data_IF_684342812569
#
_entry.id   IF_684342812569
#
_cell.length_a   1.000
_cell.length_b   1.000
_cell.length_c   1.000
_cell.angle_alpha   90.00
_cell.angle_beta   90.00
_cell.angle_gamma   90.00
#
_symmetry.space_group_name_H-M   'P 1'
#
loop_
_entity.id
_entity.type
_entity.pdbx_description
1 polymer ?
#
# COMPACT_ATOMS: atom_id res chain seq x y z
N UNK A 1 -0.41 10.08 -12.99
CA UNK A 1 -0.35 8.37 -13.31
C UNK A 1 -2.03 8.14 -13.90
N UNK A 2 -1.42 7.86 -14.74
CA UNK A 2 -2.44 7.56 -15.94
C UNK A 2 -3.77 6.10 -15.05
N UNK A 3 -5.14 6.58 -15.61
CA UNK A 3 -6.04 5.86 -14.91
C UNK A 3 -6.31 4.69 -16.09
N UNK A 4 -6.75 3.54 -15.77
CA UNK A 4 -6.98 2.34 -16.41
C UNK A 4 -8.58 2.53 -16.85
N UNK A 5 -9.23 2.77 -15.95
CA UNK A 5 -10.88 3.04 -15.60
C UNK A 5 -11.42 4.45 -15.48
N UNK A 6 -12.29 4.62 -16.48
CA UNK A 6 -12.77 6.43 -16.31
C UNK A 6 -13.63 6.27 -14.84
N UNK A 7 -14.15 5.40 -14.45
CA UNK A 7 -14.66 5.85 -13.25
C UNK A 7 -14.61 5.33 -12.34
N UNK A 8 -13.93 3.87 -12.36
CA UNK A 8 -14.02 2.89 -10.53
C UNK A 8 -12.22 2.48 -11.13
N UNK A 9 -11.36 2.50 -10.04
CA UNK A 9 -10.11 1.60 -10.67
C UNK A 9 -9.56 0.69 -9.63
N UNK A 10 -8.97 -0.29 -9.98
CA UNK A 10 -8.63 -1.03 -8.62
C UNK A 10 -6.97 -1.46 -8.42
N UNK A 11 -6.90 -0.96 -6.71
CA UNK A 11 -5.88 -0.09 -6.80
C UNK A 11 -5.36 -1.36 -5.35
N UNK A 12 -4.17 -1.08 -5.04
CA UNK A 12 -3.59 -1.80 -3.36
C UNK A 12 -2.55 -0.67 -3.32
N UNK A 13 -3.10 -0.88 -1.58
CA UNK A 13 -2.19 0.00 -0.45
C UNK A 13 -1.28 -0.88 0.08
N UNK A 14 0.21 -1.03 0.20
CA UNK A 14 0.99 -1.79 1.29
C UNK A 14 1.40 -0.55 2.23
N UNK A 15 0.93 -1.55 3.44
CA UNK A 15 1.32 -0.61 4.58
C UNK A 15 2.98 -1.58 5.21
N UNK A 16 3.97 -0.66 4.98
CA UNK A 16 4.80 -1.74 4.66
C UNK A 16 5.28 -1.06 6.55
N UNK A 17 6.01 -2.24 7.33
CA UNK A 17 6.36 -2.09 8.52
C UNK A 17 7.93 -2.80 9.01
N UNK A 18 8.63 -1.68 9.66
CA UNK A 18 10.12 -2.33 10.32
C UNK A 18 10.00 -1.49 11.56
N UNK A 19 10.92 -2.33 12.31
CA UNK A 19 11.25 -1.93 13.67
C UNK A 19 9.89 -0.89 14.12
N UNK A 20 8.77 -1.63 14.01
CA UNK A 20 7.65 -0.79 14.68
C UNK A 20 7.02 0.86 14.03
N UNK A 21 6.91 0.44 12.70
CA UNK A 21 7.12 2.08 12.42
C UNK A 21 6.57 1.61 10.66
N UNK A 22 5.82 2.23 10.16
CA UNK A 22 5.26 1.98 9.01
C UNK A 22 5.51 3.08 8.27
N UNK A 23 5.84 2.68 6.97
CA UNK A 23 6.53 3.69 5.94
C UNK A 23 5.32 4.16 5.15
N UNK A 24 5.42 5.75 4.90
CA UNK A 24 4.81 6.50 4.05
C UNK A 24 5.68 7.06 3.14
N UNK A 25 5.22 8.00 2.13
CA UNK A 25 5.44 8.45 1.01
C UNK A 25 4.60 9.76 0.92
N UNK A 26 5.52 11.09 0.54
CA UNK A 26 4.99 12.37 0.65
C UNK A 26 4.20 12.79 -0.81
N UNK A 27 3.19 12.90 -1.41
CA UNK A 27 2.83 12.68 -2.64
C UNK A 27 2.83 13.63 -3.78
N UNK A 28 3.78 14.33 -4.15
CA UNK A 28 3.75 15.46 -5.08
C UNK A 28 2.67 16.33 -5.59
N UNK A 29 1.53 15.17 -6.21
CA UNK A 29 0.54 16.31 -6.90
C UNK A 29 -0.52 15.69 -5.81
N UNK A 30 -0.40 14.83 -5.12
CA UNK A 30 -1.80 15.31 -4.30
C UNK A 30 -1.58 16.13 -2.47
N UNK A 31 -0.35 16.49 -2.08
CA UNK A 31 0.29 16.98 -1.48
C UNK A 31 -0.14 16.43 0.01
N UNK A 32 -0.01 15.10 -0.01
CA UNK A 32 -0.43 14.29 0.84
C UNK A 32 0.73 13.09 1.25
N UNK A 33 0.78 12.64 2.68
CA UNK A 33 1.43 11.17 3.44
C UNK A 33 0.12 10.54 2.81
N UNK A 34 0.76 9.63 2.19
CA UNK A 34 -0.29 8.01 1.76
C UNK A 34 0.98 7.30 1.83
N UNK A 35 -0.03 5.82 1.99
CA UNK A 35 1.14 4.22 1.98
C UNK A 35 1.43 4.24 0.98
N UNK A 36 2.44 3.14 0.10
CA UNK A 36 2.50 2.81 -0.65
C UNK A 36 1.89 2.25 -1.38
N UNK A 37 1.18 2.51 -2.67
CA UNK A 37 0.50 1.76 -3.54
C UNK A 37 0.66 2.41 -4.81
N UNK A 38 -0.78 1.46 -5.83
CA UNK A 38 -0.88 2.14 -6.58
C UNK A 38 -1.58 1.64 -7.85
N UNK A 39 -2.02 1.38 -8.79
CA UNK A 39 -3.13 0.59 -9.69
C UNK A 39 -2.93 -0.83 -9.74
N UNK A 40 -3.41 -1.79 -9.82
CA UNK A 40 -3.24 -2.73 -10.39
C UNK A 40 -3.50 -2.97 -11.73
N UNK A 41 -2.31 -3.36 -12.39
CA UNK A 41 -2.02 -3.22 -13.81
C UNK A 41 -2.95 -4.79 -14.94
N UNK A 42 -3.53 -3.89 -16.29
CA UNK A 42 -4.42 -5.19 -16.56
C UNK A 42 -3.73 -6.70 -16.41
N UNK A 43 -2.69 -7.17 -16.63
CA UNK A 43 -2.00 -8.43 -16.75
C UNK A 43 -1.72 -8.57 -15.52
N UNK A 44 -2.19 -8.33 -14.26
CA UNK A 44 -1.13 -8.52 -13.09
C UNK A 44 -2.35 -8.84 -11.80
N UNK A 45 -2.22 -9.67 -11.33
CA UNK A 45 -3.10 -9.79 -10.20
C UNK A 45 -2.62 -9.05 -8.61
N UNK A 46 -3.43 -8.95 -7.95
CA UNK A 46 -3.13 -7.63 -6.46
C UNK A 46 -1.84 -7.90 -5.74
N UNK A 47 -1.24 -9.40 -5.57
CA UNK A 47 0.30 -9.54 -4.98
C UNK A 47 0.65 -8.98 -5.60
N UNK A 48 1.09 -9.42 -6.86
CA UNK A 48 2.05 -8.63 -8.03
C UNK A 48 1.77 -7.15 -8.39
N UNK A 49 1.22 -6.98 -8.20
CA UNK A 49 0.41 -4.88 -7.90
C UNK A 49 1.23 -4.97 -6.73
N UNK A 50 1.24 -5.16 -5.43
CA UNK A 50 1.96 -4.90 -4.30
C UNK A 50 3.39 -5.10 -4.02
N UNK A 51 3.87 -5.85 -4.32
CA UNK A 51 5.19 -6.11 -4.86
C UNK A 51 5.90 -5.24 -5.69
N UNK A 52 4.67 -5.20 -6.64
CA UNK A 52 5.85 -4.26 -7.71
C UNK A 52 5.60 -2.82 -7.34
N UNK A 53 4.71 -2.38 -6.88
CA UNK A 53 4.31 -1.37 -6.49
C UNK A 53 5.76 -0.70 -5.15
N UNK A 54 5.79 -1.51 -3.99
CA UNK A 54 6.54 -1.17 -2.94
C UNK A 54 8.04 -1.33 -3.69
N UNK A 55 8.49 -2.23 -4.52
CA UNK A 55 9.84 -1.81 -4.93
C UNK A 55 10.09 -0.69 -5.67
N UNK A 56 8.75 -0.35 -6.84
CA UNK A 56 9.34 1.19 -7.52
C UNK A 56 9.31 1.95 -6.53
N UNK A 57 8.34 2.22 -5.81
CA UNK A 57 8.35 3.13 -4.92
C UNK A 57 8.86 3.75 -3.40
N UNK A 58 9.82 2.52 -3.38
CA UNK A 58 10.34 2.50 -1.89
C UNK A 58 11.79 1.60 -2.20
N UNK A 59 12.20 0.83 -3.17
CA UNK A 59 13.34 0.03 -3.41
C UNK A 59 13.06 -0.74 -2.62
N UNK A 60 11.71 -1.21 -1.90
CA UNK A 60 12.46 -2.36 -0.91
C UNK A 60 11.63 -3.77 -1.28
N UNK A 61 12.10 -4.96 -1.65
CA UNK A 61 11.88 -5.99 -1.52
C UNK A 61 10.81 -6.16 -0.42
N UNK A 62 9.58 -6.93 -0.20
CA UNK A 62 8.52 -7.19 1.23
C UNK A 62 8.13 -8.58 0.49
N UNK A 63 7.65 -9.07 1.98
CA UNK A 63 6.91 -10.10 2.26
C UNK A 63 5.70 -9.36 2.44
N UNK A 64 4.41 -10.26 1.66
CA UNK A 64 3.03 -9.53 2.46
C UNK A 64 2.32 -10.37 3.58
N UNK A 65 1.91 -9.85 5.11
CA UNK A 65 1.38 -10.78 5.92
C UNK A 65 0.21 -11.09 5.84
N UNK A 66 -0.58 -12.09 5.30
CA UNK A 66 -2.16 -12.39 5.14
C UNK A 66 -2.35 -13.68 5.51
N UNK A 67 -3.31 -14.39 5.00
CA UNK A 67 -3.90 -15.14 5.12
C UNK A 67 -4.35 -15.57 3.92
N UNK A 68 -4.02 -16.81 3.75
CA UNK A 68 -4.20 -17.55 1.68
C UNK A 68 -4.98 -18.68 2.29
N UNK A 69 -6.62 -18.86 1.32
CA UNK A 69 -6.79 -20.18 1.93
C UNK A 69 -6.25 -21.43 1.52
N UNK A 70 -6.60 -22.24 2.27
CA UNK A 70 -5.93 -23.23 2.30
C UNK A 70 -6.27 -24.58 0.92
N UNK A 71 -5.93 -24.07 0.10
CA UNK A 71 -5.96 -24.68 -1.33
C UNK A 71 -4.47 -24.69 -1.96
N UNK A 72 -4.57 -25.55 -2.83
CA UNK A 72 -3.32 -25.95 -4.02
C UNK A 72 -3.69 -25.43 -5.65
N UNK A 73 -2.60 -24.26 -5.32
CA UNK A 73 -2.78 -24.12 -6.90
C UNK A 73 -2.89 -25.22 -8.10
N UNK A 74 -3.64 -24.99 -9.46
CA UNK A 74 -4.76 -26.03 -10.04
C UNK A 74 -4.29 -25.09 -11.19
N UNK A 75 -4.19 -25.88 -12.27
CA UNK A 75 -4.35 -24.88 -14.08
C UNK A 75 -5.35 -24.29 -13.65
N UNK A 76 -5.18 -22.76 -14.19
CA UNK A 76 -5.88 -21.99 -14.10
C UNK A 76 -6.60 -21.49 -12.96
N UNK A 77 -5.98 -22.05 -12.08
CA UNK A 77 -6.51 -21.63 -10.57
C UNK A 77 -4.84 -21.14 -9.68
N UNK A 78 -5.48 -20.01 -9.43
CA UNK A 78 -4.22 -19.59 -8.00
C UNK A 78 -4.90 -19.13 -7.21
N UNK A 79 -5.00 -19.74 -5.57
CA UNK A 79 -5.69 -19.11 -4.31
C UNK A 79 -4.44 -17.64 -4.15
N UNK A 80 -5.28 -16.60 -3.60
CA UNK A 80 -4.44 -15.50 -3.48
C UNK A 80 -4.38 -14.70 -1.98
N UNK A 81 -3.68 -14.07 -1.60
CA UNK A 81 -3.58 -13.80 0.00
C UNK A 81 -4.33 -12.61 -0.42
N UNK A 82 -5.52 -13.14 1.10
CA UNK A 82 -6.19 -12.21 1.55
C UNK A 82 -5.77 -10.45 1.59
N UNK A 83 -6.54 -9.38 0.66
CA UNK A 83 -6.44 -8.37 1.58
C UNK A 83 -6.45 -8.21 3.13
N UNK A 84 -5.58 -7.44 3.72
CA UNK A 84 -6.68 -7.17 5.25
C UNK A 84 -7.68 -6.55 5.03
N UNK A 85 -7.87 -5.44 4.60
CA UNK A 85 -8.92 -4.90 4.39
C UNK A 85 -10.01 -4.25 2.83
N UNK A 86 -10.94 -3.93 2.69
CA UNK A 86 -11.12 -3.49 1.42
C UNK A 86 -12.14 -1.93 1.75
N UNK A 87 -11.86 -0.90 0.82
CA UNK A 87 -12.68 0.48 0.51
C UNK A 87 -12.58 0.96 -0.74
N UNK A 88 -13.12 1.92 -0.36
CA UNK A 88 -13.50 2.70 -1.99
C UNK A 88 -13.60 4.17 -1.61
N UNK A 89 -12.80 4.78 -1.96
CA UNK A 89 -12.61 5.87 -2.16
C UNK A 89 -12.41 7.16 -3.20
N UNK A 90 -12.89 8.23 -2.78
CA UNK A 90 -13.31 8.84 -3.92
C UNK A 90 -11.31 10.08 -4.51
N UNK A 91 -11.28 9.90 -5.44
CA UNK A 91 -9.93 10.49 -5.77
C UNK A 91 -10.23 11.90 -6.29
N UNK A 92 -11.32 12.29 -6.96
CA UNK A 92 -11.26 13.99 -8.22
C UNK A 92 -12.82 13.11 -8.75
N UNK A 93 -13.84 13.33 -8.52
CA UNK A 93 -15.20 13.42 -8.76
C UNK A 93 -15.14 13.24 -10.49
N UNK A 94 -15.87 12.43 -11.61
CA UNK A 94 -16.38 11.40 -10.89
C UNK A 94 -15.82 10.17 -10.63
N UNK A 95 -14.20 9.92 -10.17
CA UNK A 95 -13.00 8.95 -10.45
C UNK A 95 -12.82 8.39 -9.05
N UNK A 96 -13.51 7.27 -8.79
CA UNK A 96 -12.90 6.17 -7.12
C UNK A 96 -11.62 5.52 -7.68
N UNK A 97 -11.00 4.98 -6.50
CA UNK A 97 -10.03 3.69 -6.31
C UNK A 97 -11.31 2.77 -5.40
N UNK A 98 -11.16 1.17 -5.35
CA UNK A 98 -11.22 -0.28 -4.38
C UNK A 98 -10.06 0.08 -4.12
N UNK A 99 -9.45 -0.04 -2.77
CA UNK A 99 -8.81 -0.17 -2.25
C UNK A 99 -8.41 -1.51 -1.50
N UNK A 100 -6.94 -2.01 -2.24
CA UNK A 100 -7.15 -3.66 -1.43
C UNK A 100 -5.72 -3.30 -0.58
N UNK A 101 -5.75 -3.50 0.77
CA UNK A 101 -4.94 -2.95 1.78
C UNK A 101 -4.07 -3.98 2.25
N UNK A 102 -3.03 -4.09 2.16
CA UNK A 102 -2.11 -5.37 2.35
C UNK A 102 -1.07 -4.57 3.69
N UNK A 103 -0.74 -5.43 4.21
CA UNK A 103 0.52 -5.62 5.22
C UNK A 103 1.57 -6.13 5.10
N UNK A 104 2.84 -5.77 4.86
CA UNK A 104 3.96 -6.20 4.75
C UNK A 104 4.69 -6.01 6.01
N UNK A 105 6.05 -7.23 5.98
CA UNK A 105 7.30 -7.00 6.00
C UNK A 105 8.31 -6.80 5.40
N UNK A 106 9.79 -5.88 5.49
CA UNK A 106 10.74 -5.69 4.77
C UNK A 106 11.70 -7.15 4.55
N UNK A 107 11.63 -7.38 3.46
CA UNK A 107 12.63 -8.79 3.50
C UNK A 107 14.18 -8.58 2.73
N UNK A 108 14.36 -7.54 2.08
CA UNK A 108 15.59 -7.19 1.89
C UNK A 108 15.82 -5.48 0.93
N UNK A 109 16.67 -4.87 1.31
CA UNK A 109 16.68 -3.20 0.45
C UNK A 109 16.53 -2.29 1.66
N UNK A 110 17.12 -1.41 0.76
CA UNK A 110 17.07 0.13 1.35
C UNK A 110 16.17 0.90 1.15
N UNK A 111 15.40 2.10 2.26
CA UNK A 111 14.43 2.61 1.45
C UNK A 111 15.55 3.72 0.34
N UNK A 112 14.56 3.83 -0.53
CA UNK A 112 15.41 4.48 -2.06
C UNK A 112 14.21 5.45 -2.34
N UNK A 113 14.19 7.28 -2.30
CA UNK A 113 12.99 7.51 -2.85
C UNK A 113 13.17 8.59 -4.36
N UNK A 114 11.70 7.67 -4.83
CA UNK A 114 11.47 8.13 -6.23
C UNK A 114 10.72 9.11 -6.84
N UNK A 115 12.32 10.15 -6.52
CA UNK A 115 11.90 11.73 -6.49
C UNK A 115 11.10 12.24 -7.23
N UNK A 116 10.95 11.27 -8.94
CA UNK A 116 9.56 12.08 -9.63
C UNK A 116 9.03 11.94 -9.12
N UNK A 117 7.98 11.16 -8.35
CA UNK A 117 6.32 11.01 -7.77
C UNK A 117 6.19 11.77 -6.37
N UNK A 118 7.49 11.46 -5.65
CA UNK A 118 6.91 11.66 -4.43
C UNK A 118 8.42 13.05 -3.58
N UNK A 119 8.27 13.55 -2.75
CA UNK A 119 8.69 14.92 -2.34
C UNK A 119 9.66 14.21 -1.15
N UNK A 120 9.56 13.31 -0.29
CA UNK A 120 9.89 12.71 0.88
C UNK A 120 9.07 11.03 1.31
N UNK A 121 10.38 10.50 1.78
CA UNK A 121 9.58 8.80 2.48
C UNK A 121 10.41 9.01 3.98
N UNK A 122 8.89 8.15 4.62
CA UNK A 122 9.71 8.63 5.79
C UNK A 122 8.72 7.42 6.82
N UNK A 123 9.74 6.70 7.97
CA UNK A 123 9.07 5.81 8.36
C UNK A 123 8.47 6.22 9.88
N UNK A 124 6.87 6.13 10.13
CA UNK A 124 6.27 6.44 11.42
C UNK A 124 5.61 5.80 11.91
N UNK A 125 6.62 5.77 13.48
CA UNK A 125 6.21 5.55 15.10
C UNK A 125 4.23 5.62 15.17
N UNK A 126 3.81 4.64 15.75
CA UNK A 126 2.59 4.97 16.49
C UNK A 126 2.21 6.07 17.08
N UNK A 127 3.55 6.74 17.52
CA UNK A 127 2.89 8.61 17.93
C UNK A 127 3.44 9.76 17.13
N UNK A 128 3.88 9.03 15.79
CA UNK A 128 3.89 9.82 14.56
C UNK A 128 2.44 9.88 13.90
N UNK A 129 1.91 9.22 14.02
CA UNK A 129 0.46 8.65 12.76
C UNK A 129 -0.44 9.73 14.08
N UNK A 130 -0.18 10.37 15.24
CA UNK A 130 -1.35 11.38 15.86
C UNK A 130 -0.48 13.23 15.58
N UNK A 131 0.64 12.90 15.37
CA UNK A 131 1.59 13.85 15.45
C UNK A 131 0.54 15.05 13.96
N UNK A 132 -0.58 16.82 14.48
CA UNK A 132 -0.53 17.01 13.40
C UNK A 132 0.14 17.69 12.53
N UNK A 133 1.19 17.53 12.31
CA UNK A 133 2.52 18.06 10.74
C UNK A 133 2.30 16.87 9.89
N UNK A 134 1.69 15.62 10.21
CA UNK A 134 1.61 15.15 9.14
C UNK A 134 0.53 14.61 8.40
N UNK A 135 -0.82 14.96 8.90
CA UNK A 135 -1.63 15.42 8.27
C UNK A 135 -2.79 13.78 7.76
N UNK A 136 -2.56 12.74 8.69
CA UNK A 136 -2.89 11.83 8.57
C UNK A 136 -4.47 11.34 8.51
N UNK A 137 -5.49 11.18 7.03
CA UNK A 137 -6.65 10.92 7.49
C UNK A 137 -7.36 9.61 8.29
N UNK A 138 -8.04 9.55 9.06
CA UNK A 138 -8.59 8.30 10.36
C UNK A 138 -8.25 7.03 9.53
N UNK A 139 -8.89 6.92 8.21
CA UNK A 139 -9.03 5.88 7.76
C UNK A 139 -7.38 5.07 7.55
N UNK A 140 -6.46 6.05 7.44
CA UNK A 140 -4.67 5.34 7.52
C UNK A 140 -4.46 5.63 8.18
N UNK A 141 -4.54 6.47 9.02
CA UNK A 141 -4.17 6.28 10.71
C UNK A 141 -4.75 4.45 11.51
N UNK A 142 -5.88 4.22 11.12
CA UNK A 142 -6.36 2.82 11.27
C UNK A 142 -5.91 1.80 10.81
N UNK A 143 -5.55 1.73 9.43
CA UNK A 143 -4.91 0.51 8.42
C UNK A 143 -3.20 0.68 9.28
N UNK A 144 -2.81 1.68 9.66
CA UNK A 144 -1.51 1.60 9.75
C UNK A 144 -1.34 1.31 11.11
N UNK A 145 -1.81 1.54 12.65
CA UNK A 145 -2.10 0.76 13.27
C UNK A 145 -2.60 -0.56 13.67
N UNK A 146 -3.19 -1.28 13.02
CA UNK A 146 -3.46 -2.43 12.45
C UNK A 146 -2.17 -3.21 11.44
N UNK A 147 -1.38 -2.65 10.84
CA UNK A 147 -0.27 -2.93 10.58
C UNK A 147 1.04 -3.34 11.55
N UNK A 148 0.78 -2.79 12.71
CA UNK A 148 1.77 -2.30 13.62
C UNK A 148 1.41 -3.23 14.76
N UNK A 149 0.30 -3.79 14.24
CA UNK A 149 -0.29 -5.08 15.47
C UNK A 149 -0.09 -6.17 14.94
N UNK A 150 -0.50 -6.09 13.48
CA UNK A 150 -0.19 -7.56 13.04
C UNK A 150 1.16 -8.18 12.46
N UNK A 151 1.91 -6.85 11.97
CA UNK A 151 3.44 -7.11 11.47
C UNK A 151 4.26 -7.14 12.56
N UNK A 152 4.70 -7.98 13.09
CA UNK A 152 5.69 -8.21 14.08
C UNK A 152 7.23 -8.80 13.96
#
# INVERSE_FOLDING_TARGET
MAHIHERIDFTVSIFIVKDRKVLFIHHKQLQKWLPIGGHIELDENPEQAALREAKEESGLDVELVGERPPLKPEPGFVPLLQPDYLDIHLIKEPHWHIGMVYFARVKAGQVTLNAEEHKDIRWMSEADLEDPKWGLYGNLKFYAREALRKVT
#
